data_IF_175057847867
#
_entry.id   IF_175057847867
#
_cell.length_a   1.000
_cell.length_b   1.000
_cell.length_c   1.000
_cell.angle_alpha   90.00
_cell.angle_beta   90.00
_cell.angle_gamma   90.00
#
_symmetry.space_group_name_H-M   'P 1'
#
loop_
_entity.id
_entity.type
_entity.pdbx_description
1 polymer ?
#
# COMPACT_ATOMS: atom_id res chain seq x y z
N UNK A 1 33.52 -31.81 -31.12
CA UNK A 1 33.40 -30.37 -31.02
C UNK A 1 34.23 -29.90 -32.13
N UNK A 2 32.89 -29.76 -33.10
CA UNK A 2 33.56 -29.15 -34.95
C UNK A 2 32.86 -28.04 -34.79
N UNK A 3 32.82 -26.47 -35.10
CA UNK A 3 32.15 -25.66 -35.11
C UNK A 3 32.48 -24.75 -36.61
N UNK A 4 31.17 -25.28 -37.83
CA UNK A 4 31.42 -24.91 -38.82
C UNK A 4 30.87 -23.49 -38.78
N UNK A 5 31.79 -23.21 -39.42
CA UNK A 5 31.27 -20.96 -39.71
C UNK A 5 31.67 -20.76 -41.11
N UNK A 6 30.84 -20.34 -42.13
CA UNK A 6 30.26 -20.24 -43.13
C UNK A 6 29.70 -18.56 -43.34
N UNK A 7 30.00 -17.72 -44.21
CA UNK A 7 29.71 -16.05 -44.03
C UNK A 7 28.70 -16.21 -45.06
N UNK A 8 27.69 -14.95 -44.61
CA UNK A 8 26.17 -14.44 -45.46
C UNK A 8 27.40 -13.39 -46.97
N UNK A 9 26.14 -13.95 -48.09
CA UNK A 9 26.43 -13.51 -49.15
C UNK A 9 24.70 -12.71 -49.47
N UNK A 10 24.50 -11.45 -50.18
CA UNK A 10 23.46 -11.34 -50.41
C UNK A 10 23.43 -11.12 -52.04
N UNK A 11 21.64 -11.21 -52.37
CA UNK A 11 21.39 -10.62 -53.67
C UNK A 11 19.80 -10.36 -53.87
N UNK A 12 19.58 -9.21 -54.51
CA UNK A 12 18.20 -8.94 -55.12
C UNK A 12 17.54 -10.34 -55.90
N UNK A 13 16.21 -9.28 -56.49
CA UNK A 13 15.40 -9.65 -57.91
C UNK A 13 14.91 -10.76 -58.13
N UNK A 14 13.68 -10.58 -58.51
CA UNK A 14 12.01 -10.79 -58.84
C UNK A 14 12.57 -11.48 -59.94
N UNK A 15 11.61 -12.67 -60.48
CA UNK A 15 10.24 -12.27 -61.40
C UNK A 15 9.23 -12.69 -60.66
N UNK A 16 8.15 -12.80 -61.82
CA UNK A 16 6.40 -12.67 -62.17
C UNK A 16 5.79 -13.57 -62.31
N UNK A 17 4.37 -13.91 -61.78
CA UNK A 17 3.57 -14.66 -62.84
C UNK A 17 2.50 -14.96 -62.22
N UNK A 18 1.19 -14.57 -63.11
CA UNK A 18 -0.54 -15.04 -62.39
C UNK A 18 -0.59 -16.21 -62.64
N UNK A 19 -1.59 -16.64 -62.02
CA UNK A 19 -3.19 -17.32 -62.16
C UNK A 19 -3.59 -18.92 -63.12
N UNK A 20 -3.64 -19.66 -61.72
CA UNK A 20 -4.55 -20.84 -62.21
C UNK A 20 -5.39 -20.86 -61.52
N UNK A 21 -7.69 -20.86 -61.16
CA UNK A 21 -8.03 -21.58 -60.34
C UNK A 21 -8.36 -22.97 -60.71
N UNK A 22 -9.17 -23.80 -59.76
CA UNK A 22 -9.94 -24.70 -59.99
C UNK A 22 -11.02 -24.37 -58.83
N UNK A 23 -12.29 -23.87 -59.34
CA UNK A 23 -13.73 -23.90 -58.77
C UNK A 23 -14.74 -25.68 -58.65
N UNK A 24 -15.02 -25.29 -57.07
CA UNK A 24 -16.40 -26.39 -57.23
C UNK A 24 -16.27 -26.91 -55.51
N UNK A 25 -16.80 -26.67 -54.86
CA UNK A 25 -18.67 -25.95 -54.77
C UNK A 25 -19.46 -25.88 -53.73
N UNK A 26 -19.69 -25.18 -53.65
CA UNK A 26 -20.71 -24.21 -52.09
C UNK A 26 -22.09 -24.38 -52.75
N UNK A 27 -22.77 -25.58 -52.04
CA UNK A 27 -24.26 -25.86 -52.06
C UNK A 27 -24.92 -25.65 -50.70
N UNK A 28 -25.99 -25.07 -50.57
CA UNK A 28 -26.53 -24.73 -49.11
C UNK A 28 -26.93 -23.95 -48.30
N UNK A 29 -27.05 -22.62 -48.58
CA UNK A 29 -28.28 -21.88 -48.06
C UNK A 29 -28.75 -22.13 -46.65
N UNK A 30 -28.57 -20.96 -45.85
CA UNK A 30 -29.29 -19.93 -45.00
C UNK A 30 -28.71 -18.67 -44.69
N UNK A 31 -29.68 -17.60 -45.49
CA UNK A 31 -29.40 -16.21 -45.29
C UNK A 31 -30.14 -16.29 -43.72
N UNK A 32 -30.05 -15.07 -43.12
CA UNK A 32 -30.51 -14.68 -42.35
C UNK A 32 -30.39 -15.11 -40.54
N UNK A 33 -28.91 -14.93 -40.05
CA UNK A 33 -28.68 -14.46 -38.95
C UNK A 33 -27.73 -13.37 -38.83
N UNK A 34 -28.11 -11.73 -37.72
CA UNK A 34 -27.45 -11.18 -37.56
C UNK A 34 -26.47 -11.42 -37.08
N UNK A 35 -25.22 -12.05 -37.39
CA UNK A 35 -24.48 -12.55 -36.18
C UNK A 35 -23.44 -11.64 -35.01
N UNK A 36 -24.25 -10.23 -34.98
CA UNK A 36 -23.88 -9.12 -33.92
C UNK A 36 -25.31 -8.95 -33.46
N UNK A 37 -25.16 -8.59 -31.70
CA UNK A 37 -26.06 -7.58 -31.88
C UNK A 37 -26.69 -6.45 -31.96
N UNK A 38 -27.51 -6.14 -32.47
CA UNK A 38 -27.96 -4.26 -33.17
C UNK A 38 -27.27 -3.37 -32.26
N UNK A 39 -26.24 -2.60 -32.64
CA UNK A 39 -25.29 -1.36 -31.79
C UNK A 39 -26.49 -1.10 -30.52
N UNK A 40 -27.45 -0.69 -30.69
CA UNK A 40 -28.50 -0.03 -30.20
C UNK A 40 -28.18 -0.40 -28.83
N UNK A 41 -28.77 -2.46 -28.63
CA UNK A 41 -28.48 -2.91 -27.46
C UNK A 41 -26.88 -2.81 -26.31
N UNK A 42 -25.81 -2.90 -27.24
CA UNK A 42 -24.37 -2.28 -26.77
C UNK A 42 -24.67 -0.85 -25.66
N UNK A 43 -24.69 0.00 -26.49
CA UNK A 43 -25.04 1.29 -25.82
C UNK A 43 -26.02 1.44 -24.38
N UNK A 44 -27.17 0.76 -24.64
CA UNK A 44 -28.05 0.21 -23.21
C UNK A 44 -27.42 -1.10 -22.00
N UNK A 45 -26.70 -1.45 -22.91
CA UNK A 45 -25.79 -2.23 -21.66
C UNK A 45 -25.03 -1.67 -20.93
N UNK A 46 -23.85 -0.78 -21.79
CA UNK A 46 -23.12 0.43 -21.56
C UNK A 46 -23.61 0.86 -20.02
N UNK A 47 -24.80 1.45 -20.06
CA UNK A 47 -25.79 2.37 -19.65
C UNK A 47 -25.80 2.03 -18.33
N UNK A 48 -26.55 0.69 -18.64
CA UNK A 48 -27.22 -0.65 -16.77
C UNK A 48 -25.87 -0.83 -15.99
N UNK A 49 -24.66 -1.31 -16.60
CA UNK A 49 -23.69 -1.32 -16.12
C UNK A 49 -23.06 0.15 -15.28
N UNK A 50 -23.00 1.23 -15.99
CA UNK A 50 -22.79 2.38 -15.45
C UNK A 50 -24.04 2.66 -14.42
N UNK A 51 -24.90 2.24 -14.42
CA UNK A 51 -26.24 2.88 -13.28
C UNK A 51 -25.99 1.79 -12.22
N UNK A 52 -25.35 0.24 -12.51
CA UNK A 52 -25.49 -0.56 -11.55
C UNK A 52 -23.90 -0.19 -10.61
N UNK A 53 -22.87 0.38 -11.63
CA UNK A 53 -21.46 0.84 -10.91
C UNK A 53 -21.79 1.93 -10.15
N UNK A 54 -22.88 2.85 -10.50
CA UNK A 54 -22.92 3.81 -9.73
C UNK A 54 -24.01 3.72 -8.65
N UNK A 55 -25.12 2.87 -8.22
CA UNK A 55 -25.50 2.31 -7.26
C UNK A 55 -24.70 1.93 -6.23
N UNK A 56 -23.71 0.84 -6.86
CA UNK A 56 -22.38 0.63 -6.27
C UNK A 56 -21.67 0.88 -5.36
N UNK A 57 -21.30 2.12 -6.17
CA UNK A 57 -20.42 3.18 -5.39
C UNK A 57 -21.02 4.22 -4.58
N UNK A 58 -22.42 4.29 -4.69
CA UNK A 58 -23.39 5.62 -3.87
C UNK A 58 -23.76 4.50 -2.77
N UNK A 59 -23.68 3.27 -2.62
CA UNK A 59 -23.82 2.48 -1.66
C UNK A 59 -22.75 2.07 -0.84
N UNK A 60 -21.68 2.24 -0.80
CA UNK A 60 -20.55 1.94 -0.65
C UNK A 60 -20.09 2.52 -0.07
N UNK A 61 -20.11 4.30 0.51
CA UNK A 61 -19.81 4.38 1.98
C UNK A 61 -20.57 4.63 3.06
N UNK A 62 -22.08 3.93 2.89
CA UNK A 62 -22.86 3.73 3.36
C UNK A 62 -22.68 2.34 4.15
N UNK A 63 -21.70 1.57 3.50
CA UNK A 63 -21.77 -0.19 3.87
C UNK A 63 -20.42 -0.35 4.37
N UNK A 64 -19.85 0.57 4.00
CA UNK A 64 -18.47 0.48 4.85
C UNK A 64 -18.64 1.46 6.22
N UNK A 65 -19.26 2.76 6.16
CA UNK A 65 -19.51 3.21 7.62
C UNK A 65 -20.11 2.44 8.26
N UNK A 66 -21.20 1.52 8.19
CA UNK A 66 -22.51 0.64 8.48
C UNK A 66 -21.09 -0.61 9.00
N UNK A 67 -20.35 -1.10 8.58
CA UNK A 67 -19.35 -1.99 8.82
C UNK A 67 -18.38 -1.69 10.11
N UNK A 68 -17.82 -0.56 9.63
CA UNK A 68 -16.69 0.18 10.37
C UNK A 68 -17.71 0.57 11.94
N UNK A 69 -18.63 1.35 12.05
CA UNK A 69 -19.55 1.66 12.91
C UNK A 69 -20.03 0.38 13.87
N UNK A 70 -20.43 -0.91 13.28
CA UNK A 70 -20.63 -2.12 13.81
C UNK A 70 -19.82 -3.06 14.52
N UNK A 71 -18.45 -3.38 14.21
CA UNK A 71 -17.47 -3.78 14.11
C UNK A 71 -16.11 -2.64 14.14
N UNK A 72 -16.27 -1.07 15.15
CA UNK A 72 -15.78 -0.25 15.09
C UNK A 72 -14.34 -0.60 16.22
N UNK A 73 -15.05 -1.50 17.47
CA UNK A 73 -13.77 -1.63 18.74
C UNK A 73 -13.34 -3.25 18.31
N UNK A 74 -13.85 -3.69 17.28
CA UNK A 74 -12.09 -4.80 16.83
C UNK A 74 -11.87 -4.38 15.92
N UNK A 75 -12.12 -3.49 15.10
CA UNK A 75 -11.32 -2.84 14.05
C UNK A 75 -10.51 -2.07 14.53
N UNK A 76 -10.73 -0.82 15.61
CA UNK A 76 -9.53 -0.26 16.43
C UNK A 76 -8.53 -1.49 17.08
N UNK A 77 -8.63 -2.53 17.65
CA UNK A 77 -8.39 -3.46 18.49
C UNK A 77 -7.13 -3.85 17.23
N UNK A 78 -7.62 -4.15 16.26
CA UNK A 78 -6.68 -4.73 15.35
C UNK A 78 -5.70 -3.56 14.83
N UNK A 79 -6.14 -2.52 14.03
CA UNK A 79 -5.48 -1.48 14.07
C UNK A 79 -4.31 -1.18 14.94
N UNK A 80 -4.84 -1.25 16.84
CA UNK A 80 -4.34 -0.88 17.55
C UNK A 80 -3.02 -2.09 17.48
N UNK A 81 -3.03 -3.31 17.40
CA UNK A 81 -2.35 -4.50 16.98
C UNK A 81 -1.35 -4.37 16.18
N UNK A 82 -1.79 -3.87 14.78
CA UNK A 82 -1.04 -4.28 13.87
C UNK A 82 0.05 -2.60 13.73
N UNK A 83 -0.43 -1.56 13.90
CA UNK A 83 -0.16 -0.63 14.55
C UNK A 83 1.12 -0.57 15.76
N UNK A 84 1.03 -1.59 16.69
CA UNK A 84 1.97 -1.80 18.05
C UNK A 84 3.09 -2.29 17.04
N UNK A 85 2.64 -3.35 16.22
CA UNK A 85 3.43 -4.57 15.90
C UNK A 85 4.37 -3.24 14.42
N UNK A 86 3.90 -2.33 13.94
CA UNK A 86 4.73 -1.78 12.83
C UNK A 86 5.41 -0.36 13.59
N UNK A 87 4.75 -0.14 14.70
CA UNK A 87 5.91 0.98 15.88
C UNK A 87 7.13 0.33 16.43
N UNK A 88 6.69 -1.42 16.87
CA UNK A 88 7.91 -1.85 17.13
C UNK A 88 8.94 -2.22 16.77
N UNK A 89 8.41 -2.59 15.00
CA UNK A 89 9.61 -3.00 13.93
C UNK A 89 10.23 -1.36 13.51
N UNK A 90 10.24 -0.66 13.89
CA UNK A 90 10.21 0.82 13.22
C UNK A 90 11.13 1.16 14.20
N UNK A 91 10.32 1.23 15.83
CA UNK A 91 11.23 1.23 17.24
C UNK A 91 12.69 0.71 16.76
N UNK A 92 12.74 -1.08 16.51
CA UNK A 92 14.22 -2.16 16.65
C UNK A 92 14.92 -1.27 14.86
N UNK A 93 14.31 -1.04 14.26
CA UNK A 93 14.90 -1.10 12.78
C UNK A 93 15.55 0.79 13.34
N UNK A 94 15.19 1.69 14.34
CA UNK A 94 15.93 2.76 14.83
C UNK A 94 17.24 2.47 15.64
N UNK A 95 16.88 1.77 16.51
CA UNK A 95 17.82 1.22 17.21
C UNK A 95 19.08 0.46 16.90
N UNK A 96 18.90 -0.09 15.51
CA UNK A 96 19.96 -0.51 14.77
C UNK A 96 20.50 0.23 13.94
N UNK A 97 19.75 1.54 13.58
CA UNK A 97 20.69 2.33 12.90
C UNK A 97 21.26 3.53 13.54
N UNK A 98 20.84 3.29 14.98
CA UNK A 98 21.47 4.35 15.84
C UNK A 98 22.98 3.38 16.21
N UNK A 99 22.94 2.24 16.21
CA UNK A 99 23.97 0.99 16.25
C UNK A 99 25.07 1.16 15.19
N UNK A 100 24.49 1.33 14.16
CA UNK A 100 25.11 1.13 12.96
C UNK A 100 26.51 2.56 13.45
N UNK A 101 25.93 3.87 13.71
CA UNK A 101 26.27 4.92 13.52
C UNK A 101 27.33 4.87 15.26
N UNK A 102 28.63 4.72 14.86
CA UNK A 102 29.46 4.20 16.12
C UNK A 102 29.79 5.69 17.22
N UNK A 103 29.12 6.85 16.76
CA UNK A 103 28.98 8.03 17.73
C UNK A 103 27.97 7.98 18.70
N UNK A 104 26.97 7.93 18.32
CA UNK A 104 25.81 8.07 18.49
C UNK A 104 25.41 7.38 20.06
N UNK A 105 25.71 6.15 20.16
CA UNK A 105 25.47 5.14 21.30
C UNK A 105 26.00 5.81 22.60
N UNK A 106 27.12 5.99 22.15
CA UNK A 106 28.17 6.65 23.30
C UNK A 106 27.69 7.83 23.40
N UNK A 107 27.54 9.02 23.01
CA UNK A 107 26.85 10.05 22.93
C UNK A 107 25.27 10.23 23.91
N UNK A 108 24.76 9.81 23.53
CA UNK A 108 23.56 9.21 24.11
C UNK A 108 23.75 8.63 25.25
N UNK A 109 24.71 7.89 25.69
CA UNK A 109 25.17 7.57 26.86
C UNK A 109 25.60 8.69 27.81
N UNK A 110 26.37 9.45 27.44
CA UNK A 110 26.88 10.91 27.80
C UNK A 110 26.01 11.82 28.28
N UNK A 111 24.83 12.01 27.23
CA UNK A 111 23.89 12.85 27.40
C UNK A 111 23.15 12.07 28.90
N UNK A 112 23.02 10.93 29.08
CA UNK A 112 22.20 10.03 29.75
C UNK A 112 22.60 10.26 30.91
N UNK A 113 23.98 9.53 31.23
CA UNK A 113 24.64 10.22 32.68
C UNK A 113 24.54 11.48 32.88
N UNK A 114 25.17 12.29 31.77
CA UNK A 114 25.23 13.54 32.65
C UNK A 114 23.88 13.97 32.62
N UNK A 115 22.74 14.59 32.59
CA UNK A 115 21.19 14.64 32.63
C UNK A 115 20.90 13.99 34.38
N UNK A 116 20.77 12.86 34.18
CA UNK A 116 20.38 11.78 34.88
C UNK A 116 21.47 12.55 36.49
N UNK A 117 22.87 12.42 36.59
CA UNK A 117 23.30 12.74 37.39
C UNK A 117 23.02 14.64 37.61
N UNK A 118 22.80 15.30 36.86
CA UNK A 118 21.99 17.01 36.64
C UNK A 118 20.90 16.51 37.87
N UNK A 119 20.20 15.91 37.42
CA UNK A 119 18.79 15.68 37.40
C UNK A 119 18.44 15.34 39.10
N UNK A 120 19.43 14.03 39.42
CA UNK A 120 19.43 13.57 40.91
C UNK A 120 19.81 14.40 41.77
N UNK A 121 21.13 15.54 41.22
CA UNK A 121 21.43 15.96 42.07
C UNK A 121 20.71 17.42 42.24
N UNK A 122 19.76 17.92 41.49
CA UNK A 122 19.30 19.02 41.42
C UNK A 122 17.66 18.89 42.08
N UNK A 123 17.01 17.66 42.05
CA UNK A 123 15.57 17.49 41.87
C UNK A 123 15.55 16.54 43.13
N UNK A 124 16.29 15.32 43.61
CA UNK A 124 16.55 14.50 44.27
C UNK A 124 16.97 14.20 45.81
N UNK A 125 18.00 15.39 45.95
CA UNK A 125 18.47 15.56 47.36
C UNK A 125 17.79 16.30 47.79
N UNK A 126 17.98 18.01 47.29
CA UNK A 126 17.11 18.95 48.36
C UNK A 126 15.77 19.08 48.39
N UNK A 127 15.25 19.17 49.58
CA UNK A 127 13.71 18.37 50.01
C UNK A 127 13.24 19.77 49.02
N UNK A 128 13.41 20.87 49.01
CA UNK A 128 12.53 21.73 48.49
C UNK A 128 12.49 21.84 46.91
N UNK A 129 12.95 21.13 46.63
CA UNK A 129 13.21 20.52 45.01
C UNK A 129 12.30 19.31 44.88
N UNK A 130 12.49 18.30 45.39
CA UNK A 130 11.47 17.76 45.74
C UNK A 130 9.67 17.45 45.68
N UNK A 131 9.64 18.71 46.52
CA UNK A 131 8.02 19.44 46.21
C UNK A 131 8.03 19.87 45.29
N UNK A 132 8.60 20.25 43.96
CA UNK A 132 8.18 21.06 43.11
C UNK A 132 8.14 20.26 42.32
N UNK A 133 9.24 19.25 42.01
CA UNK A 133 9.03 17.67 41.12
C UNK A 133 7.91 17.12 40.81
N UNK A 134 7.15 16.76 42.40
CA UNK A 134 5.89 16.22 42.70
C UNK A 134 4.71 17.33 42.32
N UNK A 135 4.49 18.06 42.38
CA UNK A 135 3.89 19.52 42.19
C UNK A 135 3.81 19.50 40.43
N UNK A 136 4.79 19.49 40.14
CA UNK A 136 4.84 19.29 38.83
C UNK A 136 3.92 17.78 37.99
N UNK A 137 4.68 16.59 38.30
CA UNK A 137 4.47 15.95 38.07
C UNK A 137 2.56 15.44 38.29
N UNK A 138 2.34 15.94 39.63
CA UNK A 138 0.65 16.30 39.45
C UNK A 138 -0.31 17.05 38.36
N UNK A 139 0.73 18.27 38.35
CA UNK A 139 -0.08 19.39 37.81
C UNK A 139 -0.29 18.69 35.76
N UNK A 140 0.76 17.84 35.51
CA UNK A 140 0.85 17.09 34.17
C UNK A 140 -0.05 15.86 34.12
N UNK A 141 -0.06 15.21 35.47
CA UNK A 141 -1.25 14.04 35.42
C UNK A 141 -2.60 14.98 35.43
N UNK A 142 -2.51 15.65 35.93
CA UNK A 142 -4.31 16.65 35.98
C UNK A 142 -4.34 16.95 34.51
N UNK A 143 -3.51 17.63 33.84
CA UNK A 143 -3.71 17.75 32.60
C UNK A 143 -4.27 16.75 31.26
N UNK A 144 -3.28 15.71 31.84
CA UNK A 144 -3.26 14.28 30.70
C UNK A 144 -5.07 13.67 31.32
N UNK A 145 -5.55 13.39 32.61
CA UNK A 145 -6.29 12.83 32.86
C UNK A 145 -7.62 13.44 33.26
N UNK A 146 -7.67 14.79 33.63
CA UNK A 146 -8.51 16.01 33.69
C UNK A 146 -9.19 15.48 35.02
N UNK A 147 -8.44 14.83 36.39
CA UNK A 147 -8.98 14.80 37.51
C UNK A 147 -8.19 15.77 38.64
#
# INVERSE_FOLDING_TARGET
MEANAQPLQPFDDVPDTTITTPTAAIEGTKPNQPLLPPAAKSQDKWQQIAEEVSQVLADLPDKIGQVFNQYQQLIITIVLIASAIVTGRVFLAILDAINDIPLLIPIFELIGISYTTWFVFRYLLKGSTRQELVEQIQSIKNDILGT
#
